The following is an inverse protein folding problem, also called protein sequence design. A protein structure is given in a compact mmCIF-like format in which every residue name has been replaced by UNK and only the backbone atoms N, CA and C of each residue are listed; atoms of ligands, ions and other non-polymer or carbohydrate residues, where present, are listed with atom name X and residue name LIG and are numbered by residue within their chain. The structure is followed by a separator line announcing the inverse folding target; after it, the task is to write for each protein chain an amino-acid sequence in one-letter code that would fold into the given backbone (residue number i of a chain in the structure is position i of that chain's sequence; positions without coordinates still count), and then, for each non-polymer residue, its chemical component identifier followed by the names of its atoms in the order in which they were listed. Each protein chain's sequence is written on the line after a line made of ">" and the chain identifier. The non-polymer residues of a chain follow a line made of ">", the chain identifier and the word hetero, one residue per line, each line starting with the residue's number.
data_IF_763060407969
#
_entry.id   IF_763060407969
#
_cell.length_a   1.000
_cell.length_b   1.000
_cell.length_c   1.000
_cell.angle_alpha   90.00
_cell.angle_beta   90.00
_cell.angle_gamma   90.00
#
_symmetry.space_group_name_H-M   'P 1'
#
loop_
_entity.id
_entity.type
_entity.pdbx_description
1 polymer ?
#
# COMPACT_ATOMS: atom_id res chain seq x y z
N UNK A 1 -10.38 0.10 13.21
CA UNK A 1 -11.30 -0.25 12.62
C UNK A 1 -11.40 0.76 11.32
N UNK A 2 -11.59 0.23 9.84
CA UNK A 2 -10.71 0.74 8.69
C UNK A 2 -12.33 1.48 8.30
N UNK A 3 -12.35 2.86 8.29
CA UNK A 3 -13.32 3.46 7.63
C UNK A 3 -13.08 3.27 5.92
N UNK A 4 -14.21 3.47 5.28
CA UNK A 4 -14.48 3.20 4.04
C UNK A 4 -14.74 4.56 3.15
N UNK A 5 -14.20 5.02 2.23
CA UNK A 5 -14.70 6.49 1.76
C UNK A 5 -14.20 6.49 -0.47
N UNK A 6 -15.26 7.00 -0.93
CA UNK A 6 -15.05 6.99 -2.05
C UNK A 6 -14.61 8.14 -2.43
N UNK A 7 -13.59 7.95 -3.28
CA UNK A 7 -12.27 9.03 -3.67
C UNK A 7 -11.36 8.69 -4.00
N UNK A 8 -10.51 9.44 -4.77
CA UNK A 8 -8.78 9.51 -5.10
C UNK A 8 -8.13 9.05 -3.81
N UNK A 9 -7.10 8.20 -3.86
CA UNK A 9 -6.49 7.85 -3.09
C UNK A 9 -4.85 8.88 -3.96
N UNK A 10 -4.97 9.36 -4.16
CA UNK A 10 -3.67 10.40 -4.74
C UNK A 10 -3.78 11.43 -4.31
N UNK A 11 -5.41 12.23 -4.50
CA UNK A 11 -5.72 13.30 -4.10
C UNK A 11 -5.85 13.11 -2.64
N UNK A 12 -6.18 12.21 -2.20
CA UNK A 12 -6.38 12.55 -0.40
C UNK A 12 -4.97 12.77 0.04
N UNK A 13 -4.11 12.06 -0.40
CA UNK A 13 -2.45 12.93 -0.01
C UNK A 13 -2.23 13.79 -0.32
N UNK A 14 -2.98 14.18 -1.73
CA UNK A 14 -2.33 15.85 -2.16
C UNK A 14 -3.17 17.19 -1.37
N UNK A 15 -4.44 16.29 -1.11
CA UNK A 15 -5.14 17.41 -0.24
C UNK A 15 -5.35 17.45 1.52
N UNK A 16 -3.86 16.64 1.54
CA UNK A 16 -3.78 16.35 3.42
C UNK A 16 -4.59 15.91 3.91
N UNK A 17 -5.97 15.13 3.15
CA UNK A 17 -7.13 14.36 3.94
C UNK A 17 -6.32 13.28 5.08
N UNK A 18 -5.31 12.58 4.20
CA UNK A 18 -4.35 11.45 4.78
C UNK A 18 -2.71 11.90 5.05
N UNK A 19 -2.04 11.56 6.15
CA UNK A 19 -0.79 12.39 6.44
C UNK A 19 0.33 10.81 5.42
N UNK A 20 -0.15 9.74 4.89
CA UNK A 20 0.17 8.92 4.28
C UNK A 20 -0.38 7.41 3.71
N UNK A 21 -0.39 6.89 2.53
CA UNK A 21 -0.76 6.04 1.61
C UNK A 21 -0.14 4.91 1.47
N UNK A 22 -0.35 3.48 1.56
CA UNK A 22 -0.03 2.70 1.13
C UNK A 22 -0.04 2.10 -0.38
N UNK A 23 0.65 1.14 -0.91
CA UNK A 23 0.31 0.31 -1.92
C UNK A 23 1.18 -1.00 -2.04
N UNK A 24 0.68 -1.91 -2.75
CA UNK A 24 1.57 -3.21 -2.84
C UNK A 24 2.17 -3.23 -4.40
N UNK A 25 3.69 -3.36 -3.89
CA UNK A 25 4.67 -3.38 -5.40
C UNK A 25 5.16 -5.28 -5.07
N UNK A 26 5.64 -5.30 -6.26
CA UNK A 26 6.40 -6.37 -6.56
C UNK A 26 7.96 -6.12 -5.95
N UNK A 27 8.67 -7.00 -6.20
CA UNK A 27 9.98 -7.17 -5.86
C UNK A 27 10.84 -7.11 -6.94
N UNK A 28 10.30 -6.66 -8.57
CA UNK A 28 10.98 -6.16 -9.48
C UNK A 28 11.08 -4.73 -10.09
N UNK A 29 10.90 -3.80 -9.76
CA UNK A 29 10.86 -2.66 -9.78
C UNK A 29 10.04 -2.26 -10.84
N UNK A 30 8.83 -2.86 -10.93
CA UNK A 30 8.03 -2.60 -11.90
C UNK A 30 6.29 -2.04 -11.63
N UNK A 31 6.29 -0.72 -11.77
CA UNK A 31 5.16 -0.05 -11.17
C UNK A 31 4.37 -0.04 -12.59
N UNK A 32 3.76 -0.88 -13.33
CA UNK A 32 3.47 -0.79 -14.85
C UNK A 32 1.45 -1.28 -14.76
N UNK A 33 0.55 -1.36 -13.35
CA UNK A 33 -0.30 -1.87 -13.35
C UNK A 33 -0.82 -1.79 -11.65
N UNK A 34 -2.51 -1.38 -12.40
CA UNK A 34 -3.28 -0.70 -11.35
C UNK A 34 -2.69 0.58 -10.47
N UNK A 35 -2.84 0.62 -9.49
CA UNK A 35 -2.61 2.06 -8.83
C UNK A 35 -1.10 2.55 -8.92
N UNK A 36 -0.06 2.08 -8.94
CA UNK A 36 1.41 1.87 -9.22
C UNK A 36 1.87 2.66 -9.75
N UNK A 37 1.29 2.99 -11.18
CA UNK A 37 1.88 4.02 -12.20
C UNK A 37 1.12 5.18 -11.93
N UNK A 38 0.36 5.53 -11.32
CA UNK A 38 -0.78 6.80 -11.12
C UNK A 38 0.31 7.09 -9.91
N UNK A 39 0.47 7.32 -8.86
CA UNK A 39 1.42 7.08 -7.61
C UNK A 39 2.50 7.18 -8.36
N UNK A 40 3.70 6.66 -9.06
CA UNK A 40 4.59 7.13 -10.05
C UNK A 40 4.71 7.91 -10.37
N UNK A 41 3.51 8.80 -11.28
CA UNK A 41 3.44 9.58 -11.70
C UNK A 41 3.41 10.83 -10.88
N UNK A 42 2.23 10.73 -10.02
CA UNK A 42 2.12 11.95 -9.21
C UNK A 42 3.16 12.43 -8.27
N UNK A 43 4.09 11.92 -7.85
CA UNK A 43 5.24 11.85 -7.29
C UNK A 43 6.09 11.60 -7.66
N UNK A 44 6.52 11.42 -8.98
CA UNK A 44 7.77 11.77 -9.89
C UNK A 44 9.02 12.14 -9.78
N UNK A 45 10.35 12.36 -9.42
CA UNK A 45 10.47 10.60 -9.30
C UNK A 45 10.82 9.81 -7.81
N UNK A 46 10.26 10.93 -6.74
CA UNK A 46 10.40 10.38 -5.52
C UNK A 46 10.20 8.83 -4.67
N UNK A 47 9.09 8.44 -5.67
CA UNK A 47 8.31 6.92 -5.49
C UNK A 47 9.32 5.75 -5.84
N UNK A 48 9.39 5.95 -7.02
CA UNK A 48 10.19 5.08 -8.03
C UNK A 48 11.85 5.03 -7.23
N UNK A 49 12.08 6.26 -7.07
CA UNK A 49 13.72 6.45 -6.90
C UNK A 49 13.62 5.47 -5.20
N UNK A 50 12.24 5.41 -4.11
CA UNK A 50 12.20 4.96 -3.05
C UNK A 50 12.62 3.00 -3.50
N UNK A 51 11.53 2.99 -4.33
CA UNK A 51 11.89 1.40 -4.91
C UNK A 51 12.99 1.02 -5.69
N UNK A 52 13.66 1.49 -6.33
CA UNK A 52 14.86 1.50 -6.70
C UNK A 52 16.03 1.54 -5.96
N UNK A 53 15.98 2.12 -4.86
CA UNK A 53 17.51 1.91 -3.81
C UNK A 53 17.05 -0.05 -3.20
N UNK A 54 16.03 -0.21 -3.05
CA UNK A 54 15.60 -1.77 -2.82
C UNK A 54 16.05 -2.62 -3.44
N UNK A 55 16.39 -3.43 -2.97
CA UNK A 55 17.75 -4.88 -3.81
C UNK A 55 15.91 -5.32 -4.99
N UNK A 56 16.74 -5.28 -6.04
CA UNK A 56 15.63 -6.08 -7.47
C UNK A 56 15.46 -7.64 -7.29
N UNK A 57 14.61 -8.41 -7.12
CA UNK A 57 13.98 -9.62 -7.51
C UNK A 57 14.99 -10.63 -6.40
N UNK A 58 14.82 -9.84 -4.94
CA UNK A 58 15.27 -10.45 -3.52
C UNK A 58 14.15 -10.97 -2.49
N UNK A 59 14.19 -11.76 -2.46
CA UNK A 59 12.66 -12.56 -1.91
C UNK A 59 12.89 -12.15 -0.65
N UNK A 60 13.96 -11.88 -0.10
CA UNK A 60 14.38 -11.45 1.44
C UNK A 60 13.09 -10.09 1.29
N UNK A 61 13.35 -9.06 0.37
CA UNK A 61 12.38 -7.94 0.70
C UNK A 61 11.23 -8.12 0.60
N UNK A 62 10.46 -9.62 0.49
CA UNK A 62 8.97 -9.69 0.87
C UNK A 62 8.65 -9.71 2.03
N UNK A 63 7.82 -8.58 2.56
CA UNK A 63 7.44 -8.36 3.85
C UNK A 63 7.84 -7.12 4.62
N UNK A 64 8.93 -6.47 3.65
CA UNK A 64 9.56 -5.25 4.01
C UNK A 64 8.56 -4.13 3.13
N UNK A 65 9.36 -2.59 3.16
CA UNK A 65 8.67 -1.68 2.36
C UNK A 65 9.63 -0.85 2.52
N UNK A 66 9.59 0.33 0.97
CA UNK A 66 10.50 1.08 1.16
C UNK A 66 9.57 2.77 1.48
N UNK A 67 10.03 3.23 1.60
CA UNK A 67 9.03 4.68 1.79
C UNK A 67 9.93 6.29 1.00
N UNK A 68 8.68 6.86 0.69
CA UNK A 68 8.80 7.90 0.10
C UNK A 68 8.34 9.24 0.35
N UNK A 69 9.36 10.33 1.01
CA UNK A 69 8.98 11.72 1.60
C UNK A 69 8.69 12.28 0.45
N UNK A 70 7.42 12.61 0.37
CA UNK A 70 7.01 14.04 -0.99
C UNK A 70 6.54 15.15 0.32
N UNK A 71 6.45 15.97 -1.26
CA UNK A 71 5.71 17.34 -0.54
C UNK A 71 4.11 17.56 -0.08
N UNK A 72 3.47 16.15 -0.10
CA UNK A 72 2.50 16.03 -0.04
C UNK A 72 2.34 14.92 1.37
N UNK A 73 3.16 14.06 1.38
CA UNK A 73 3.21 13.07 2.70
C UNK A 73 3.90 12.37 2.48
N UNK A 74 3.79 10.93 3.37
CA UNK A 74 4.85 9.60 2.83
C UNK A 74 3.50 8.43 1.84
N UNK A 75 4.20 7.62 0.76
CA UNK A 75 3.96 6.86 0.19
C UNK A 75 4.90 5.75 0.49
N UNK A 76 4.16 4.50 0.99
CA UNK A 76 4.66 3.42 2.00
C UNK A 76 4.76 2.48 0.12
N UNK A 77 5.23 1.48 -0.36
CA UNK A 77 5.54 0.92 -1.51
C UNK A 77 6.03 -0.88 -0.76
N UNK A 78 4.99 -1.26 -0.39
CA UNK A 78 4.73 -2.13 0.55
C UNK A 78 5.01 -3.44 -0.36
N UNK A 79 6.27 -4.35 0.00
CA UNK A 79 6.49 -5.66 -0.88
C UNK A 79 5.87 -6.57 -0.46
N UNK A 80 4.29 -6.61 -0.48
CA UNK A 80 3.38 -8.02 -0.57
C UNK A 80 3.34 -9.01 -1.74
N UNK A 81 3.87 -8.75 -2.89
CA UNK A 81 4.12 -9.61 -3.87
C UNK A 81 5.62 -10.23 -4.55
N UNK A 82 5.70 -11.18 -4.65
CA UNK A 82 7.24 -11.24 -5.05
C UNK A 82 7.34 -10.52 -7.07
N UNK A 83 6.47 -11.48 -8.14
CA UNK A 83 6.84 -11.07 -9.30
C UNK A 83 5.50 -10.27 -9.73
N UNK A 84 5.70 -9.65 -10.89
CA UNK A 84 4.73 -8.91 -11.65
C UNK A 84 3.84 -9.58 -12.63
N UNK A 85 4.58 -10.59 -13.25
CA UNK A 85 4.06 -11.36 -14.04
C UNK A 85 3.03 -12.67 -13.80
N UNK A 86 1.55 -12.29 -14.39
CA UNK A 86 0.88 -13.34 -13.85
C UNK A 86 0.88 -14.60 -14.72
N UNK A 87 2.06 -14.78 -15.67
CA UNK A 87 2.37 -16.69 -15.58
C UNK A 87 3.41 -17.00 -14.74
N UNK A 88 4.13 -16.42 -13.96
CA UNK A 88 4.69 -16.91 -12.72
C UNK A 88 3.92 -17.61 -11.56
N UNK A 89 4.54 -18.40 -11.32
CA UNK A 89 4.10 -19.01 -10.20
C UNK A 89 4.20 -18.50 -8.59
N UNK A 90 5.11 -17.32 -8.88
CA UNK A 90 5.00 -16.01 -7.47
C UNK A 90 4.43 -15.07 -7.99
N UNK A 91 3.27 -14.85 -8.63
CA UNK A 91 2.58 -13.91 -8.58
C UNK A 91 1.39 -14.23 -7.75
N UNK A 92 1.04 -12.61 -7.69
CA UNK A 92 0.01 -12.53 -6.65
C UNK A 92 0.19 -12.28 -5.44
N UNK A 93 -0.96 -11.57 -4.63
CA UNK A 93 -0.48 -11.33 -3.13
C UNK A 93 0.03 -12.65 -2.17
N UNK A 94 0.79 -12.41 -1.44
CA UNK A 94 1.22 -13.21 -0.62
C UNK A 94 0.87 -12.72 0.87
N UNK A 95 0.27 -13.14 0.99
CA UNK A 95 -0.62 -12.77 3.03
C UNK A 95 0.22 -12.61 3.60
N UNK A 96 1.23 -13.30 4.18
CA UNK A 96 1.81 -13.37 5.14
C UNK A 96 3.10 -12.10 5.25
N UNK A 97 3.50 -12.24 3.77
CA UNK A 97 4.71 -10.83 3.62
C UNK A 97 3.68 -9.56 3.36
N UNK A 98 2.47 -9.28 2.78
CA UNK A 98 1.80 -8.31 3.14
C UNK A 98 1.82 -7.74 4.75
N UNK A 99 1.27 -8.97 5.63
CA UNK A 99 1.10 -8.85 7.06
C UNK A 99 2.14 -8.20 7.61
N UNK A 100 3.28 -8.75 7.28
CA UNK A 100 4.65 -8.57 7.61
C UNK A 100 5.14 -7.17 7.10
N UNK A 101 5.00 -5.90 5.84
CA UNK A 101 5.04 -4.88 5.54
C UNK A 101 3.84 -4.29 5.87
N UNK A 102 2.41 -4.59 6.31
CA UNK A 102 1.65 -3.47 7.04
C UNK A 102 2.01 -3.11 8.65
N UNK A 103 2.43 -4.16 9.21
CA UNK A 103 2.83 -3.95 10.60
C UNK A 103 4.39 -3.01 10.70
N UNK A 104 5.24 -3.39 10.10
CA UNK A 104 6.72 -2.74 9.70
C UNK A 104 5.97 -1.04 9.34
N UNK A 105 5.00 -1.45 8.16
CA UNK A 105 4.52 0.52 8.11
C UNK A 105 3.93 1.01 9.09
N UNK A 106 3.00 0.48 10.28
CA UNK A 106 2.55 0.67 10.94
C UNK A 106 3.58 1.32 12.07
N UNK A 107 4.63 0.55 12.73
CA UNK A 107 5.45 0.74 13.52
C UNK A 107 6.40 2.04 12.90
N UNK A 108 6.38 2.27 10.98
CA UNK A 108 7.15 3.31 11.07
C UNK A 108 6.40 4.75 11.15
N UNK A 109 5.17 4.85 11.04
CA UNK A 109 4.16 5.73 11.30
C UNK A 109 4.04 6.13 12.58
N UNK A 110 3.74 5.13 13.84
CA UNK A 110 4.03 5.74 14.78
C UNK A 110 5.05 6.36 15.26
N UNK A 111 6.36 6.39 14.80
CA UNK A 111 7.64 6.36 15.21
C UNK A 111 7.62 8.23 14.96
N UNK A 112 7.29 8.50 13.03
CA UNK A 112 6.97 9.45 12.50
C UNK A 112 5.66 10.51 13.57
N UNK A 113 4.74 10.04 14.42
CA UNK A 113 3.29 10.48 14.47
C UNK A 113 2.57 10.94 13.61
N UNK A 114 2.79 10.07 12.75
CA UNK A 114 1.79 10.02 11.61
C UNK A 114 0.37 9.44 11.64
N UNK A 115 -0.51 10.38 11.85
CA UNK A 115 -2.32 9.20 12.32
C UNK A 115 -2.80 9.40 11.30
N UNK A 116 -2.82 9.72 10.16
CA UNK A 116 -4.11 9.01 9.17
C UNK A 116 -3.77 8.95 7.69
N UNK A 117 -3.52 7.16 7.79
CA UNK A 117 -3.24 6.51 6.42
C UNK A 117 -4.54 6.15 6.08
N UNK A 118 -4.03 6.23 4.21
CA UNK A 118 -5.01 5.88 3.09
C UNK A 118 -4.40 4.54 2.56
N UNK A 119 -5.51 3.85 1.81
CA UNK A 119 -5.27 2.83 1.26
C UNK A 119 -6.19 2.14 -0.03
N UNK A 120 -5.93 1.95 -1.13
CA UNK A 120 -6.89 1.14 -1.70
C UNK A 120 -7.07 0.10 -1.36
N UNK A 121 -7.89 -0.52 -2.17
CA UNK A 121 -8.06 -2.37 -1.76
C UNK A 121 -7.16 -3.01 -2.24
N UNK A 122 -5.60 -2.72 -1.34
CA UNK A 122 -4.76 -3.18 -1.31
C UNK A 122 -4.06 -4.85 -1.77
N UNK A 123 -3.61 -5.48 -2.77
CA UNK A 123 -3.06 -6.28 -2.92
C UNK A 123 -4.16 -7.31 -3.32
N UNK A 124 -5.43 -6.67 -3.92
CA UNK A 124 -7.10 -7.06 -4.37
C UNK A 124 -7.49 -6.82 -5.91
N UNK A 125 -6.67 -5.73 -6.27
CA UNK A 125 -6.76 -6.04 -7.65
C UNK A 125 -6.22 -6.89 -8.65
N UNK A 126 -5.65 -6.50 -9.58
CA UNK A 126 -4.60 -7.74 -10.34
C UNK A 126 -3.83 -8.88 -9.94
N UNK A 127 -3.23 -8.60 -8.51
CA UNK A 127 -2.55 -9.30 -7.78
C UNK A 127 -3.75 -10.54 -6.92
N UNK A 128 -4.82 -10.14 -7.56
CA UNK A 128 -5.76 -11.08 -7.44
C UNK A 128 -5.97 -11.72 -5.67
N UNK A 129 -6.01 -10.84 -4.27
CA UNK A 129 -6.22 -11.15 -2.85
C UNK A 129 -7.49 -10.86 -2.69
N UNK A 130 -7.44 -11.57 -1.91
CA UNK A 130 -9.67 -11.53 -1.22
C UNK A 130 -9.82 -10.41 -0.33
N UNK A 131 -9.86 -9.37 -0.41
CA UNK A 131 -10.61 -8.63 0.34
C UNK A 131 -11.04 -8.56 2.38
N UNK A 132 -11.58 -9.78 1.70
CA UNK A 132 -11.98 -10.16 3.30
C UNK A 132 -10.98 -10.32 4.34
N UNK A 133 -9.66 -10.94 3.49
CA UNK A 133 -8.73 -12.00 4.25
C UNK A 133 -7.70 -10.47 4.28
N UNK A 134 -7.87 -9.69 3.00
CA UNK A 134 -6.88 -8.42 3.30
C UNK A 134 -6.85 -7.31 4.47
N UNK A 135 -8.30 -7.44 4.32
CA UNK A 135 -9.29 -6.26 5.69
C UNK A 135 -8.63 -6.57 6.65
N UNK A 136 -8.95 -7.85 7.10
CA UNK A 136 -8.28 -8.39 8.11
C UNK A 136 -7.35 -8.67 8.93
N UNK A 137 -6.07 -8.32 7.93
CA UNK A 137 -4.68 -8.06 7.60
C UNK A 137 -4.46 -6.56 8.17
N UNK A 138 -5.25 -5.32 7.53
CA UNK A 138 -4.76 -4.37 8.10
C UNK A 138 -5.86 -4.02 9.20
N UNK A 139 -7.05 -4.36 10.05
CA UNK A 139 -7.35 -4.68 10.99
C UNK A 139 -6.37 -4.75 12.70
N UNK A 140 -5.62 -5.97 11.61
CA UNK A 140 -4.88 -6.89 13.12
C UNK A 140 -3.53 -5.73 12.78
N UNK A 141 -2.89 -4.95 11.75
CA UNK A 141 -1.68 -4.47 11.81
C UNK A 141 -1.71 -3.10 12.46
N UNK A 142 -3.02 -2.77 12.32
CA UNK A 142 -3.17 -1.72 12.72
C UNK A 142 -4.24 -1.32 13.95
N UNK A 143 -4.35 -2.18 14.95
CA UNK A 143 -5.05 -2.54 16.20
C UNK A 143 -4.84 -1.57 17.36
N UNK A 144 -3.58 -1.46 17.58
CA UNK A 144 -3.10 0.03 18.66
C UNK A 144 -2.84 1.19 17.85
N UNK A 145 -3.25 1.36 16.84
CA UNK A 145 -2.73 2.46 16.35
C UNK A 145 -3.54 3.67 16.63
N UNK A 146 -3.17 4.65 17.36
CA UNK A 146 -4.04 5.94 17.50
C UNK A 146 -4.88 6.82 16.51
N UNK A 147 -4.12 6.51 15.42
CA UNK A 147 -4.40 7.29 14.04
C UNK A 147 -6.20 6.70 13.46
N UNK A 148 -6.38 7.06 12.51
CA UNK A 148 -7.02 6.50 11.66
C UNK A 148 -6.72 6.13 10.34
N UNK A 149 -7.27 4.64 9.80
CA UNK A 149 -7.54 4.25 8.45
C UNK A 149 -8.84 4.69 7.87
N UNK A 150 -8.37 4.66 6.52
CA UNK A 150 -9.36 4.77 5.16
C UNK A 150 -8.86 4.20 3.96
N UNK A 151 -9.57 3.38 3.69
CA UNK A 151 -9.43 2.65 2.50
C UNK A 151 -10.60 3.57 1.17
N UNK A 152 -9.80 3.74 0.23
CA UNK A 152 -10.30 4.93 -0.84
C UNK A 152 -10.86 3.76 -1.90
N UNK A 153 -12.22 3.70 -2.36
CA UNK A 153 -12.35 3.59 -3.54
C UNK A 153 -13.10 4.32 -4.48
N UNK A 154 -12.89 4.54 -6.05
CA UNK A 154 -13.36 5.19 -6.59
C UNK A 154 -15.06 5.57 -7.24
N UNK A 155 -15.27 4.56 -6.51
CA UNK A 155 -16.52 3.80 -6.90
C UNK A 155 -17.31 3.00 -5.79
N UNK A 156 -18.54 3.47 -5.24
CA UNK A 156 -18.80 2.03 -3.64
C UNK A 156 -18.98 0.46 -4.47
N UNK A 157 -18.57 0.13 -3.61
CA UNK A 157 -18.16 -1.27 -3.92
C UNK A 157 -19.31 -2.38 -3.03
N UNK A 158 -19.87 -3.50 -3.81
CA UNK A 158 -20.99 -4.06 -2.91
C UNK A 158 -19.84 -4.63 -1.43
N UNK A 159 -21.09 -4.55 -0.59
CA UNK A 159 -20.38 -5.33 0.97
C UNK A 159 -19.72 -3.97 1.71
N UNK A 160 -19.32 -2.98 1.48
CA UNK A 160 -18.44 -2.48 2.15
C UNK A 160 -19.33 -1.06 2.94
N UNK A 161 -18.93 -0.70 3.95
CA UNK A 161 -19.46 0.16 4.54
C UNK A 161 -18.98 1.19 4.83
N UNK A 162 -19.56 2.27 3.75
CA UNK A 162 -19.14 4.02 3.24
C UNK A 162 -19.51 5.03 4.51
#
# INVERSE_FOLDING_TARGET
>A
MIKYKVGDLIEALKNHEVDAIGHQCNCFHVMKSGIAPLIARAWHPTVTMADIKTPIADKEKMGTFSVAETGDGLVYNIYGQYHFDRKQKSYGTHYDSLSMGLRAMRDDLDNRQALRVGFPLIGCGLAGGDWGLVSGLIEDAFHEFKGTVTVYTLHNVEGLDY
#
